data_IF_254191750503
#
_entry.id   IF_254191750503
#
_cell.length_a   1.000
_cell.length_b   1.000
_cell.length_c   1.000
_cell.angle_alpha   90.00
_cell.angle_beta   90.00
_cell.angle_gamma   90.00
#
_symmetry.space_group_name_H-M   'P 1'
#
loop_
_entity.id
_entity.type
_entity.pdbx_description
1 polymer ?
#
# COMPACT_ATOMS: atom_id res chain seq x y z
N UNK A 1 1.38 -4.39 17.07
CA UNK A 1 0.65 -3.75 16.14
C UNK A 1 1.94 -3.98 15.06
N UNK A 2 1.74 -4.74 13.84
CA UNK A 2 2.85 -4.87 12.80
C UNK A 2 2.32 -3.86 11.54
N UNK A 3 3.23 -3.19 11.77
CA UNK A 3 2.89 -2.25 10.41
C UNK A 3 4.35 -2.82 9.39
N UNK A 4 3.29 -2.92 7.76
CA UNK A 4 4.25 -2.82 6.99
C UNK A 4 4.88 -1.92 6.35
N UNK A 5 5.92 -1.40 5.92
CA UNK A 5 7.03 -0.59 5.44
C UNK A 5 7.70 -0.83 4.21
N UNK A 6 7.79 -0.26 3.15
CA UNK A 6 8.40 -0.65 1.99
C UNK A 6 8.93 0.14 1.30
N UNK A 7 10.12 0.80 0.57
CA UNK A 7 10.58 1.30 -0.44
C UNK A 7 10.40 0.78 -1.90
N UNK A 8 9.65 1.43 -2.77
CA UNK A 8 9.51 0.90 -4.47
C UNK A 8 10.78 0.74 -4.97
N UNK A 9 11.20 -0.46 -4.83
CA UNK A 9 12.22 -0.82 -5.85
C UNK A 9 12.69 -0.78 -7.17
N UNK A 10 11.12 -0.83 -7.90
CA UNK A 10 10.76 -1.29 -9.32
C UNK A 10 11.21 -0.02 -9.97
N UNK A 11 12.25 0.38 -10.47
CA UNK A 11 12.25 1.03 -11.81
C UNK A 11 11.15 1.72 -13.25
N UNK A 12 10.54 0.95 -12.61
CA UNK A 12 9.27 1.49 -13.75
C UNK A 12 8.07 1.62 -12.65
N UNK A 13 7.23 2.91 -13.46
CA UNK A 13 6.05 3.34 -12.68
C UNK A 13 4.69 1.79 -12.94
N UNK A 14 4.67 1.50 -11.53
CA UNK A 14 3.02 1.10 -11.30
C UNK A 14 2.28 1.24 -10.54
N UNK A 15 1.14 0.48 -11.05
CA UNK A 15 -0.32 1.38 -10.10
C UNK A 15 -0.28 0.65 -9.01
N UNK A 16 -0.66 1.77 -7.78
CA UNK A 16 -0.96 0.96 -6.66
C UNK A 16 -1.88 0.34 -6.39
N UNK A 17 -2.91 0.08 -7.03
CA UNK A 17 -3.77 -1.45 -7.23
C UNK A 17 -2.59 -2.67 -7.36
N UNK A 18 -2.28 -2.53 -8.68
CA UNK A 18 -1.06 -3.59 -8.84
C UNK A 18 -0.52 -3.94 -8.16
N UNK A 19 0.38 -3.24 -7.33
CA UNK A 19 1.39 -3.66 -6.36
C UNK A 19 0.65 -4.60 -5.44
N UNK A 20 -0.61 -3.62 -4.88
CA UNK A 20 -0.99 -4.41 -3.78
C UNK A 20 -1.28 -6.13 -4.11
N UNK A 21 -1.96 -5.91 -5.28
CA UNK A 21 -2.16 -7.31 -5.57
C UNK A 21 -1.07 -8.33 -5.65
N UNK A 22 0.07 -7.73 -5.77
CA UNK A 22 0.98 -8.63 -6.46
C UNK A 22 1.86 -8.70 -4.91
N UNK A 23 1.67 -7.95 -3.93
CA UNK A 23 2.27 -8.09 -2.53
C UNK A 23 1.19 -9.10 -1.95
N UNK A 24 -0.16 -9.33 -2.11
CA UNK A 24 -1.34 -9.46 -1.27
C UNK A 24 -1.12 -11.12 -0.63
N UNK A 25 -0.28 -11.65 -1.36
CA UNK A 25 0.41 -13.15 -0.97
C UNK A 25 1.12 -12.71 0.10
N UNK A 26 1.81 -12.08 0.51
CA UNK A 26 3.06 -11.88 1.39
C UNK A 26 3.29 -10.78 2.11
N UNK A 27 1.82 -9.72 2.32
CA UNK A 27 1.38 -8.98 3.32
C UNK A 27 0.38 -9.45 3.56
N UNK A 28 -0.26 -10.25 4.93
CA UNK A 28 -1.32 -10.81 5.13
C UNK A 28 -2.47 -9.83 5.24
N UNK A 29 -2.20 -7.97 5.71
CA UNK A 29 -3.36 -7.49 5.24
C UNK A 29 -3.82 -6.86 4.60
N UNK A 30 -3.36 -7.15 3.49
CA UNK A 30 -3.99 -6.62 2.13
C UNK A 30 -5.26 -7.40 1.84
N UNK A 31 -5.39 -8.67 2.99
CA UNK A 31 -6.65 -9.40 2.95
C UNK A 31 -8.13 -8.80 4.06
N UNK A 32 -7.52 -8.22 4.55
CA UNK A 32 -8.57 -7.18 5.76
C UNK A 32 -8.56 -6.08 5.35
N UNK A 33 -9.08 -5.43 6.83
CA UNK A 33 -9.29 -3.68 6.22
C UNK A 33 -7.58 -2.95 6.65
N UNK A 34 -6.99 -2.17 5.97
CA UNK A 34 -6.13 -1.58 6.27
C UNK A 34 -6.18 -0.32 5.65
N UNK A 35 -5.44 1.19 6.19
CA UNK A 35 -5.09 1.95 5.43
C UNK A 35 -3.62 2.04 4.84
N UNK A 36 -3.48 2.53 3.75
CA UNK A 36 -2.06 2.60 2.70
C UNK A 36 -1.51 3.72 2.54
N UNK A 37 -0.45 4.67 3.00
CA UNK A 37 0.05 6.24 2.92
C UNK A 37 1.62 5.74 1.60
N UNK A 38 1.71 6.65 0.80
CA UNK A 38 2.36 6.76 -0.24
C UNK A 38 3.04 7.56 0.23
N UNK A 39 4.42 7.92 0.26
CA UNK A 39 5.05 9.22 1.00
C UNK A 39 4.53 9.76 2.01
N UNK A 40 4.27 8.98 2.95
CA UNK A 40 3.40 9.57 4.42
C UNK A 40 2.28 10.45 4.10
N UNK A 41 1.17 10.13 3.06
CA UNK A 41 0.28 10.46 2.51
C UNK A 41 -1.21 9.38 2.52
N UNK A 42 -1.55 9.45 3.36
CA UNK A 42 -2.63 8.67 3.07
C UNK A 42 -3.63 8.56 1.59
N UNK A 43 -3.59 7.74 1.18
CA UNK A 43 -4.38 7.24 0.12
C UNK A 43 -5.87 6.41 0.00
N UNK A 44 -6.74 7.28 -0.21
CA UNK A 44 -8.24 6.49 -0.42
C UNK A 44 -8.26 5.72 -1.23
N UNK A 45 -9.20 4.32 -1.11
CA UNK A 45 -9.36 3.67 -1.56
C UNK A 45 -9.71 3.94 -3.19
N UNK A 46 -10.61 4.53 -3.42
CA UNK A 46 -11.26 4.67 -4.55
C UNK A 46 -9.77 5.80 -5.81
N UNK A 47 -8.72 6.13 -5.06
CA UNK A 47 -7.69 6.68 -5.61
C UNK A 47 -6.36 5.38 -6.01
N UNK A 48 -6.85 4.25 -5.63
CA UNK A 48 -5.96 3.22 -6.15
C UNK A 48 -5.49 3.03 -7.43
N UNK A 49 -6.51 2.57 -7.76
CA UNK A 49 -6.05 2.93 -9.40
C UNK A 49 -5.50 4.03 -10.32
N UNK A 50 -5.62 5.29 -9.88
CA UNK A 50 -5.08 6.56 -10.23
C UNK A 50 -3.95 6.67 -9.78
N UNK A 51 -3.53 5.67 -8.87
CA UNK A 51 -2.38 6.53 -7.74
C UNK A 51 -1.16 5.63 -8.34
N UNK A 52 0.06 6.46 -9.32
CA UNK A 52 1.20 5.96 -9.96
C UNK A 52 2.00 5.85 -8.63
N UNK A 53 2.94 4.53 -8.33
CA UNK A 53 4.14 4.59 -7.63
C UNK A 53 5.29 4.78 -8.38
N UNK A 54 6.24 5.78 -7.75
CA UNK A 54 7.31 5.84 -8.37
C UNK A 54 8.52 5.28 -7.86
N UNK A 55 9.75 4.90 -8.32
CA UNK A 55 11.12 4.27 -7.68
C UNK A 55 11.29 5.65 -6.54
N UNK A 56 11.37 4.46 -5.63
CA UNK A 56 12.04 5.26 -4.48
C UNK A 56 10.10 5.61 -2.72
N UNK A 57 9.32 5.67 -4.09
CA UNK A 57 8.19 5.92 -3.41
C UNK A 57 8.57 5.27 -2.04
N UNK A 58 7.84 5.78 -0.61
CA UNK A 58 7.49 4.84 0.55
C UNK A 58 5.88 4.91 0.62
N UNK A 59 6.35 3.34 0.77
CA UNK A 59 4.65 2.48 0.86
C UNK A 59 4.44 2.01 2.77
N UNK A 60 3.60 2.44 3.44
CA UNK A 60 3.35 2.16 4.77
C UNK A 60 2.01 1.66 4.98
N UNK A 61 1.31 0.49 5.40
CA UNK A 61 0.40 -0.28 5.43
C UNK A 61 0.06 -0.42 6.85
N UNK A 62 -0.69 0.78 7.00
CA UNK A 62 -1.59 -0.19 8.83
C UNK A 62 -2.56 -0.72 8.51
N UNK A 63 -2.76 -1.76 9.73
CA UNK A 63 -4.12 -2.29 9.61
C UNK A 63 -4.89 -1.74 10.22
N UNK A 64 -6.11 -1.51 9.84
CA UNK A 64 -7.29 -0.95 10.73
C UNK A 64 -8.02 -1.84 11.58
N UNK A 65 -7.60 -1.67 12.56
CA UNK A 65 -7.78 -2.46 13.93
C UNK A 65 -9.68 -2.23 14.40
N UNK A 66 -10.49 -2.73 13.59
CA UNK A 66 -11.38 -2.73 13.76
C UNK A 66 -11.91 -2.40 15.39
N UNK A 67 -11.94 -0.90 15.74
CA UNK A 67 -12.84 -0.98 17.37
C UNK A 67 -14.07 -0.32 17.58
N UNK A 68 -15.30 -1.36 17.54
CA UNK A 68 -16.66 -0.69 16.90
C UNK A 68 -16.75 0.15 17.66
#
# INVERSE_FOLDING_TARGET
>A
MYIFEEFISEKYPISLIEYINTKKESVPYFSSQFVISVNNILVAKIEYDSTILKYNDKITVLPLLGGG
#
